data_IF_880536096576
#
_entry.id   IF_880536096576
#
_cell.length_a   1.000
_cell.length_b   1.000
_cell.length_c   1.000
_cell.angle_alpha   90.00
_cell.angle_beta   90.00
_cell.angle_gamma   90.00
#
_symmetry.space_group_name_H-M   'P 1'
#
loop_
_entity.id
_entity.type
_entity.pdbx_description
1 polymer ?
#
# COMPACT_ATOMS: atom_id res chain seq x y z
N UNK A 1 -0.26 12.53 6.69
CA UNK A 1 -1.30 11.68 7.70
C UNK A 1 -2.44 11.82 8.36
N UNK A 2 -2.38 12.88 8.74
CA UNK A 2 -4.04 13.61 8.85
C UNK A 2 -4.87 13.53 8.61
N UNK A 3 -5.01 13.85 7.06
CA UNK A 3 -5.94 14.27 5.79
C UNK A 3 -6.12 12.51 5.68
N UNK A 4 -5.04 11.92 5.48
CA UNK A 4 -4.78 10.64 4.87
C UNK A 4 -5.57 9.49 5.90
N UNK A 5 -5.82 9.67 6.99
CA UNK A 5 -6.70 9.22 7.91
C UNK A 5 -7.98 9.43 7.98
N UNK A 6 -7.95 10.55 7.59
CA UNK A 6 -9.66 11.26 7.81
C UNK A 6 -9.07 11.64 9.41
N UNK A 7 -8.33 12.04 10.30
CA UNK A 7 -8.52 12.62 11.27
C UNK A 7 -9.46 13.99 11.56
N UNK A 8 -10.48 13.96 12.76
CA UNK A 8 -11.33 15.20 12.66
C UNK A 8 -10.55 16.57 12.40
N UNK A 9 -10.81 17.33 11.86
CA UNK A 9 -10.23 18.93 12.15
C UNK A 9 -10.07 19.66 13.63
N UNK A 10 -10.97 18.89 14.48
CA UNK A 10 -10.90 19.67 15.61
C UNK A 10 -10.62 17.89 16.75
N UNK A 11 -10.16 18.78 17.57
CA UNK A 11 -9.68 17.33 18.43
C UNK A 11 -10.97 16.50 19.32
N UNK A 12 -10.70 15.48 18.36
CA UNK A 12 -12.08 14.41 19.09
C UNK A 12 -11.58 13.31 20.04
N UNK A 13 -11.61 13.19 21.32
CA UNK A 13 -11.08 12.07 22.11
C UNK A 13 -11.73 10.81 21.93
N UNK A 14 -13.32 10.83 21.72
CA UNK A 14 -13.87 9.75 20.89
C UNK A 14 -13.70 9.32 19.96
N UNK A 15 -12.81 9.70 18.53
CA UNK A 15 -12.60 9.31 17.30
C UNK A 15 -11.11 8.53 17.84
N UNK A 16 -11.42 7.34 16.59
CA UNK A 16 -10.64 6.56 16.68
C UNK A 16 -10.57 5.75 15.03
N UNK A 17 -9.75 5.27 14.76
CA UNK A 17 -9.37 4.91 13.38
C UNK A 17 -9.42 3.47 13.44
N UNK A 18 -11.31 3.27 13.33
CA UNK A 18 -12.07 1.63 13.77
C UNK A 18 -11.37 0.70 12.12
N UNK A 19 -10.79 0.83 11.33
CA UNK A 19 -9.51 0.13 10.43
C UNK A 19 -8.28 0.52 10.39
N UNK A 20 -8.09 1.31 11.62
CA UNK A 20 -6.61 1.34 11.80
C UNK A 20 -5.95 2.34 11.05
N UNK A 21 -4.58 2.42 10.86
CA UNK A 21 -3.68 3.61 10.33
C UNK A 21 -2.91 3.34 9.23
N UNK A 22 -3.68 4.18 8.28
CA UNK A 22 -2.21 4.07 6.86
C UNK A 22 -1.41 4.70 7.53
N UNK A 23 0.02 4.89 7.38
CA UNK A 23 1.21 5.01 7.75
C UNK A 23 2.21 5.48 6.49
N UNK A 24 1.76 4.80 5.12
CA UNK A 24 2.57 4.86 4.28
C UNK A 24 2.07 4.44 3.05
N UNK A 25 2.13 5.22 1.51
CA UNK A 25 1.87 4.82 0.60
C UNK A 25 3.66 4.26 -0.23
N UNK A 26 3.47 3.26 -0.92
CA UNK A 26 4.93 2.94 -1.64
C UNK A 26 3.94 3.54 -3.22
N UNK A 27 5.14 4.17 -4.14
CA UNK A 27 4.93 4.46 -5.43
C UNK A 27 4.20 3.64 -6.47
N UNK A 28 3.97 2.27 -6.06
CA UNK A 28 3.48 1.67 -7.19
C UNK A 28 2.02 0.92 -6.45
N UNK A 29 1.35 1.79 -5.59
CA UNK A 29 -0.02 1.35 -5.06
C UNK A 29 -0.07 0.15 -3.66
N UNK A 30 1.04 0.42 -3.24
CA UNK A 30 1.40 -1.11 -1.93
C UNK A 30 0.91 0.05 -0.82
N UNK A 31 0.15 -0.30 -0.10
CA UNK A 31 -0.39 0.37 1.50
C UNK A 31 0.19 -0.09 2.62
N UNK A 32 0.72 0.54 3.83
CA UNK A 32 0.99 0.04 4.74
C UNK A 32 0.25 1.20 5.56
N UNK A 33 -0.23 -0.57 6.41
CA UNK A 33 -1.56 0.20 7.34
C UNK A 33 -1.20 -0.06 8.98
N UNK A 34 -1.19 0.30 9.92
CA UNK A 34 -1.37 -0.50 11.15
C UNK A 34 -2.68 -0.63 11.65
N UNK A 35 -2.70 -1.99 12.27
CA UNK A 35 -3.95 -2.62 12.82
C UNK A 35 -4.76 -1.96 13.76
N UNK A 36 -5.64 -1.70 13.77
CA UNK A 36 -6.90 -1.03 14.43
C UNK A 36 -7.15 -2.22 15.58
N UNK A 37 -8.48 -2.18 16.47
CA UNK A 37 -8.37 -2.87 18.02
C UNK A 37 -8.74 -3.85 17.28
N UNK A 38 -9.49 -4.15 16.23
CA UNK A 38 -10.49 -5.04 15.86
C UNK A 38 -10.04 -5.71 14.38
N UNK A 39 -8.93 -5.78 13.62
CA UNK A 39 -8.95 -6.50 12.77
C UNK A 39 -9.61 -7.32 12.18
N UNK A 40 -9.99 -8.37 12.33
CA UNK A 40 -10.93 -9.32 11.90
C UNK A 40 -12.20 -8.43 11.47
N UNK A 41 -13.02 -7.71 12.44
CA UNK A 41 -14.04 -6.86 11.89
C UNK A 41 -14.04 -6.03 10.70
N UNK A 42 -12.71 -5.82 10.15
CA UNK A 42 -12.80 -5.57 8.74
C UNK A 42 -11.57 -5.97 7.75
N UNK A 43 -12.10 -7.46 7.64
CA UNK A 43 -11.01 -8.02 7.18
C UNK A 43 -9.90 -8.25 6.91
N UNK A 44 -8.73 -7.79 8.12
CA UNK A 44 -7.57 -7.54 7.75
C UNK A 44 -6.92 -8.72 8.57
N UNK A 45 -5.82 -9.22 8.20
CA UNK A 45 -4.79 -10.03 8.72
C UNK A 45 -4.04 -9.87 9.73
N UNK A 46 -3.98 -10.31 10.86
CA UNK A 46 -2.77 -9.87 11.86
C UNK A 46 -3.69 -9.64 12.91
N UNK A 47 -2.70 -9.26 13.97
CA UNK A 47 -3.65 -8.86 15.27
C UNK A 47 -3.21 -7.49 15.62
N UNK A 48 -4.10 -6.51 16.25
CA UNK A 48 -4.06 -5.54 17.08
C UNK A 48 -2.93 -4.57 17.33
N UNK A 49 -2.27 -3.69 16.46
CA UNK A 49 -1.46 -2.83 16.68
C UNK A 49 0.03 -3.43 15.61
N UNK A 50 -0.26 -4.50 15.11
CA UNK A 50 0.49 -4.85 14.03
C UNK A 50 0.36 -3.87 12.34
N UNK A 51 1.48 -4.26 12.12
CA UNK A 51 1.54 -3.38 10.66
C UNK A 51 0.92 -4.39 9.65
N UNK A 52 0.21 -4.34 8.56
CA UNK A 52 -0.20 -4.97 7.19
C UNK A 52 0.32 -4.22 6.32
N UNK A 53 0.26 -4.86 5.14
CA UNK A 53 0.41 -4.06 3.72
C UNK A 53 -0.29 -4.82 2.84
N UNK A 54 -1.00 -3.74 2.18
CA UNK A 54 -1.89 -4.01 0.87
C UNK A 54 -1.08 -4.26 -0.34
N UNK A 55 -0.25 -5.87 -0.63
CA UNK A 55 0.68 -6.04 -1.77
C UNK A 55 -0.22 -5.77 -3.41
N UNK A 56 0.63 -4.50 -4.17
CA UNK A 56 -0.20 -4.46 -5.43
C UNK A 56 0.03 -5.49 -6.45
N UNK A 57 0.29 -6.48 -6.31
CA UNK A 57 1.35 -7.16 -7.19
C UNK A 57 -0.18 -8.86 -6.88
N UNK A 58 -0.49 -8.20 -5.45
CA UNK A 58 -1.51 -9.52 -5.47
C UNK A 58 -3.09 -9.09 -5.25
N UNK A 59 -2.90 -7.77 -4.80
CA UNK A 59 -4.09 -6.94 -4.44
C UNK A 59 -4.60 -7.73 -3.44
N UNK A 60 -4.08 -7.78 -2.24
CA UNK A 60 -4.51 -8.75 -1.15
C UNK A 60 -3.59 -7.92 0.20
N UNK A 61 -3.90 -8.29 1.39
CA UNK A 61 -4.08 -7.94 2.65
C UNK A 61 -2.59 -8.62 3.29
N UNK A 62 -1.55 -8.25 3.49
CA UNK A 62 -0.09 -9.57 4.24
C UNK A 62 -0.24 -8.83 5.51
N UNK A 63 -0.10 -9.76 6.45
CA UNK A 63 0.46 -9.41 7.84
C UNK A 63 2.59 -9.41 7.84
N UNK A 64 2.45 -8.14 8.47
CA UNK A 64 3.93 -8.08 8.11
C UNK A 64 4.84 -8.91 9.68
N UNK A 65 3.88 -9.14 10.62
CA UNK A 65 4.00 -9.82 11.99
C UNK A 65 5.07 -8.84 12.88
N UNK A 66 4.49 -7.21 12.66
CA UNK A 66 5.50 -6.48 13.29
C UNK A 66 5.13 -5.64 13.55
N UNK A 67 5.14 -4.88 14.95
CA UNK A 67 4.63 -3.29 15.20
C UNK A 67 5.23 -2.39 14.53
N UNK A 68 4.51 -0.91 14.68
CA UNK A 68 5.08 0.12 14.06
C UNK A 68 6.54 0.53 14.16
N UNK A 69 6.65 0.64 15.35
CA UNK A 69 8.38 0.90 15.79
C UNK A 69 9.31 0.08 15.09
N UNK A 70 8.86 -1.37 15.12
CA UNK A 70 9.77 -2.59 14.73
C UNK A 70 9.86 -2.19 13.08
N UNK A 71 8.48 -1.96 12.66
CA UNK A 71 8.45 -1.44 11.06
C UNK A 71 9.59 -0.64 10.61
N UNK A 72 9.35 0.74 10.97
CA UNK A 72 10.69 2.17 11.41
C UNK A 72 11.97 1.52 11.35
N UNK A 73 11.89 0.60 11.95
CA UNK A 73 13.89 0.26 12.17
C UNK A 73 14.11 -1.07 11.17
N UNK A 74 12.67 -1.49 10.60
CA UNK A 74 12.99 -2.55 9.53
C UNK A 74 13.15 -1.74 8.27
N UNK A 75 12.69 -0.55 7.84
CA UNK A 75 12.45 0.10 6.93
C UNK A 75 14.15 0.91 6.75
N UNK A 76 14.48 1.38 7.69
CA UNK A 76 15.98 1.84 7.89
C UNK A 76 17.43 0.84 7.77
N UNK A 77 16.56 -1.01 7.64
CA UNK A 77 17.61 -1.77 7.74
C UNK A 77 18.63 -2.10 6.02
N UNK A 78 18.02 -1.63 5.21
CA UNK A 78 18.45 -1.96 4.23
C UNK A 78 17.12 -3.58 3.42
N UNK A 79 16.56 -4.28 4.49
CA UNK A 79 15.65 -5.23 4.13
C UNK A 79 14.53 -4.70 3.23
N UNK A 80 14.43 -3.55 3.09
CA UNK A 80 13.67 -3.08 1.80
C UNK A 80 14.02 -3.84 0.63
N UNK A 81 15.34 -4.14 -0.05
CA UNK A 81 16.02 -4.67 -0.85
C UNK A 81 15.24 -5.74 -1.21
N UNK A 82 14.94 -7.14 -0.70
CA UNK A 82 14.26 -8.21 -0.61
C UNK A 82 13.14 -7.76 -0.85
N UNK A 83 12.21 -7.16 0.05
CA UNK A 83 10.86 -6.89 0.36
C UNK A 83 10.31 -6.32 -1.47
N UNK A 84 11.06 -5.71 -2.03
CA UNK A 84 10.86 -5.29 -3.24
C UNK A 84 11.43 -5.84 -4.55
N UNK A 85 12.17 -6.91 -4.02
CA UNK A 85 12.90 -7.39 -4.99
C UNK A 85 12.11 -8.13 -6.49
N UNK A 86 10.55 -8.44 -6.35
CA UNK A 86 9.77 -8.61 -7.60
C UNK A 86 9.25 -7.55 -7.91
N UNK A 87 9.50 -6.35 -7.03
CA UNK A 87 8.77 -4.68 -7.87
C UNK A 87 9.42 -3.94 -8.87
N UNK A 88 10.80 -4.08 -8.94
CA UNK A 88 12.10 -3.45 -9.29
C UNK A 88 12.13 -3.70 -10.62
N UNK A 89 12.00 -2.92 -11.48
CA UNK A 89 12.75 -3.10 -12.89
C UNK A 89 14.23 -2.27 -13.15
N UNK A 90 14.74 -2.29 -14.08
CA UNK A 90 16.18 -1.12 -14.64
C UNK A 90 15.32 -0.15 -14.76
N UNK A 91 16.19 0.78 -14.13
CA UNK A 91 15.79 2.69 -14.25
C UNK A 91 14.83 2.62 -13.39
N UNK A 92 13.82 1.93 -12.36
CA UNK A 92 13.54 2.24 -11.15
C UNK A 92 13.39 3.30 -10.42
N UNK A 93 14.53 3.23 -10.09
CA UNK A 93 15.42 4.22 -8.95
C UNK A 93 15.07 6.23 -9.66
N UNK A 94 15.52 6.23 -11.24
CA UNK A 94 15.39 7.27 -11.60
C UNK A 94 13.84 7.95 -11.37
N UNK A 95 13.18 6.49 -12.14
CA UNK A 95 11.69 6.81 -12.39
C UNK A 95 11.35 7.02 -10.79
N UNK A 96 11.22 6.47 -9.97
CA UNK A 96 10.61 6.94 -8.56
C UNK A 96 11.37 8.01 -8.13
N UNK A 97 12.82 8.72 -8.34
CA UNK A 97 13.07 9.94 -8.04
C UNK A 97 12.49 10.95 -8.57
N UNK A 98 12.10 10.52 -9.81
CA UNK A 98 11.75 11.61 -10.75
C UNK A 98 9.66 12.15 -10.12
N UNK A 99 8.98 11.44 -9.55
CA UNK A 99 7.84 11.85 -8.77
C UNK A 99 7.71 12.93 -7.48
N UNK A 100 6.41 13.60 -8.04
CA UNK A 100 6.17 14.42 -6.70
C UNK A 100 5.33 13.53 -5.87
N UNK A 101 5.23 13.95 -4.37
CA UNK A 101 4.57 13.67 -3.42
C UNK A 101 3.03 12.75 -3.42
N UNK A 102 2.52 13.60 -4.36
CA UNK A 102 0.90 12.92 -4.55
C UNK A 102 1.06 12.49 -6.27
N UNK A 103 2.43 11.53 -6.38
CA UNK A 103 1.96 10.68 -7.24
C UNK A 103 2.58 9.09 -7.38
N UNK A 104 2.30 8.42 -8.00
CA UNK A 104 2.56 7.01 -8.22
C UNK A 104 2.48 6.66 -9.54
N UNK A 105 3.03 5.43 -9.49
CA UNK A 105 3.82 4.70 -10.98
C UNK A 105 2.67 3.67 -11.75
N UNK A 106 1.58 3.92 -12.47
CA UNK A 106 0.85 3.29 -13.17
C UNK A 106 1.68 2.08 -14.00
N UNK A 107 1.67 0.69 -13.79
CA UNK A 107 1.96 -0.44 -14.62
C UNK A 107 1.07 -1.20 -15.69
N UNK A 108 1.17 -1.21 -16.77
CA UNK A 108 0.66 -1.84 -17.69
C UNK A 108 1.44 -2.70 -18.98
N UNK A 109 1.18 -4.35 -18.97
CA UNK A 109 0.00 -5.32 -18.23
C UNK A 109 0.12 -4.63 -16.51
N UNK A 110 -0.68 -4.97 -15.80
CA UNK A 110 -0.74 -4.49 -14.23
C UNK A 110 -0.10 -5.50 -13.50
N UNK A 111 0.45 -4.69 -12.08
CA UNK A 111 0.98 -5.90 -11.56
C UNK A 111 0.69 -7.37 -10.72
N UNK A 112 -1.00 -7.27 -10.79
CA UNK A 112 -1.07 -8.44 -10.61
C UNK A 112 -1.77 -9.32 -12.04
N UNK A 113 -0.86 -9.09 -13.07
CA UNK A 113 -1.28 -9.81 -14.21
C UNK A 113 0.09 -10.79 -14.13
N UNK A 114 -0.24 -11.71 -14.58
CA UNK A 114 0.78 -12.78 -15.00
C UNK A 114 2.09 -12.13 -15.78
N UNK A 115 1.71 -11.49 -17.12
CA UNK A 115 2.72 -11.10 -17.90
C UNK A 115 3.77 -10.10 -17.09
N UNK A 116 2.90 -9.36 -16.16
CA UNK A 116 3.96 -8.48 -15.00
C UNK A 116 4.52 -9.16 -14.40
N UNK A 117 4.14 -10.49 -13.56
CA UNK A 117 4.96 -11.43 -12.92
C UNK A 117 5.96 -12.34 -13.83
N UNK A 118 5.57 -12.32 -14.85
CA UNK A 118 6.62 -12.67 -15.92
C UNK A 118 7.84 -11.98 -16.05
N UNK A 119 7.10 -10.66 -16.77
CA UNK A 119 8.67 -9.79 -16.97
C UNK A 119 8.55 -8.35 -16.99
N UNK A 120 8.40 -7.75 -15.82
CA UNK A 120 8.37 -6.95 -15.10
C UNK A 120 9.25 -5.54 -15.59
N UNK A 121 10.16 -5.53 -16.20
CA UNK A 121 10.69 -5.10 -17.19
C UNK A 121 10.19 -4.31 -18.79
N UNK A 122 9.77 -5.37 -18.97
CA UNK A 122 8.63 -5.39 -20.95
C UNK A 122 7.20 -4.23 -20.14
N UNK A 123 7.39 -3.95 -18.93
CA UNK A 123 5.73 -3.20 -19.08
C UNK A 123 6.13 -1.67 -19.07
N UNK A 124 4.84 -1.00 -19.72
CA UNK A 124 4.72 0.34 -19.79
C UNK A 124 4.52 0.59 -18.50
N UNK A 125 5.29 2.14 -18.11
CA UNK A 125 4.35 2.81 -17.00
C UNK A 125 4.51 4.30 -17.32
N UNK A 126 3.90 4.61 -16.23
CA UNK A 126 4.17 6.16 -16.24
C UNK A 126 3.57 7.07 -14.48
N UNK A 127 3.89 7.59 -14.86
CA UNK A 127 3.76 8.81 -13.59
C UNK A 127 2.61 9.43 -13.53
N UNK A 128 1.30 8.77 -12.68
CA UNK A 128 0.07 9.42 -12.92
C UNK A 128 -0.22 10.08 -11.26
N UNK A 129 -1.37 10.73 -10.66
CA UNK A 129 -1.49 11.27 -9.65
C UNK A 129 -2.10 9.74 -8.41
N UNK A 130 -1.60 9.57 -6.98
CA UNK A 130 -1.58 8.65 -6.38
C UNK A 130 -2.67 7.72 -6.23
N UNK A 131 -4.06 8.85 -6.38
CA UNK A 131 -5.37 8.00 -6.22
C UNK A 131 -6.07 7.76 -7.99
N UNK A 132 -5.00 7.73 -8.70
CA UNK A 132 -5.07 7.50 -10.08
C UNK A 132 -4.70 5.69 -9.64
N UNK A 133 -3.32 5.54 -9.05
CA UNK A 133 -3.05 4.02 -8.99
C UNK A 133 -3.68 3.11 -7.41
N UNK A 134 -4.02 3.71 -6.71
CA UNK A 134 -4.94 3.07 -5.63
C UNK A 134 -6.24 3.07 -6.20
N UNK A 135 -7.23 3.42 -6.87
CA UNK A 135 -8.39 3.89 -7.58
C UNK A 135 -8.67 2.20 -8.16
N UNK A 136 -7.58 2.34 -8.94
CA UNK A 136 -7.90 0.66 -10.24
C UNK A 136 -7.17 0.11 -9.19
N UNK A 137 -6.26 -0.22 -8.36
CA UNK A 137 -6.06 -1.34 -7.52
C UNK A 137 -7.46 -1.81 -6.66
N UNK A 138 -8.07 -0.69 -6.04
CA UNK A 138 -9.24 -1.27 -5.37
C UNK A 138 -10.31 -1.27 -6.15
N UNK A 139 -11.17 -0.97 -7.75
CA UNK A 139 -11.85 -1.19 -8.59
C UNK A 139 -11.21 -2.66 -8.67
N UNK A 140 -10.20 -3.33 -9.02
CA UNK A 140 -9.83 -4.73 -9.18
C UNK A 140 -9.63 -5.44 -8.05
N UNK A 141 -9.45 -5.46 -7.02
CA UNK A 141 -9.47 -5.72 -5.62
C UNK A 141 -11.48 -6.68 -5.81
N UNK A 142 -11.87 -5.14 -5.58
CA UNK A 142 -13.30 -5.44 -5.37
C UNK A 142 -14.09 -6.47 -6.79
N UNK A 143 -13.40 -6.62 -7.55
CA UNK A 143 -13.94 -7.72 -9.22
C UNK A 143 -13.58 -8.96 -9.01
N UNK A 144 -12.14 -9.13 -8.63
CA UNK A 144 -11.11 -10.28 -8.92
C UNK A 144 -11.23 -10.80 -7.26
N UNK A 145 -10.76 -10.30 -6.42
CA UNK A 145 -10.99 -10.19 -5.53
C UNK A 145 -11.75 -11.33 -4.07
N UNK A 146 -11.29 -12.02 -3.20
CA UNK A 146 -12.40 -12.59 -2.25
C UNK A 146 -13.58 -11.23 -1.77
N UNK A 147 -12.47 -10.39 -0.86
CA UNK A 147 -13.56 -9.06 -0.32
C UNK A 147 -13.24 -7.88 -1.08
N UNK A 148 -13.70 -6.68 -0.36
CA UNK A 148 -13.11 -4.88 -0.73
C UNK A 148 -11.99 -5.17 0.37
N UNK A 149 -10.95 -4.80 -0.12
CA UNK A 149 -9.33 -4.06 0.80
C UNK A 149 -10.14 -3.11 1.16
N UNK A 150 -11.18 -2.26 1.70
CA UNK A 150 -11.46 -1.27 2.81
C UNK A 150 -10.60 0.08 2.52
N UNK A 151 -10.45 0.75 4.23
CA UNK A 151 -9.90 1.76 3.70
C UNK A 151 -8.76 1.77 3.57
N UNK A 152 -7.68 2.26 2.65
CA UNK A 152 -6.83 2.61 1.94
C UNK A 152 -5.84 4.03 2.17
N UNK A 153 -6.57 4.72 2.77
CA UNK A 153 -6.40 6.31 2.99
C UNK A 153 -6.48 6.96 1.66
N UNK A 154 -7.36 8.37 2.01
CA UNK A 154 -7.22 9.69 1.07
C UNK A 154 -6.44 10.50 0.47
N UNK A 155 -6.01 9.89 -0.58
CA UNK A 155 -5.20 10.77 -1.68
C UNK A 155 -5.71 11.44 -2.54
#
# INVERSE_FOLDING_TARGET
MGQVNGFPAAFDPAWHPAAGLVVGHDVVGGVFTLNGHDPAAVGRPGAPGQMTYFAPDTLAWEALEMGHSAWVSWLLSGRLETFYDGLRWPGWREEAAALVPSQGITVYPFLWSKEAHADLAATSRRAVPMREVLGVAVDFAKRMGPDDPGFIGEV
#
